data_IF_160347142625
#
_entry.id   IF_160347142625
#
_cell.length_a   1.000
_cell.length_b   1.000
_cell.length_c   1.000
_cell.angle_alpha   90.00
_cell.angle_beta   90.00
_cell.angle_gamma   90.00
#
_symmetry.space_group_name_H-M   'P 1'
#
loop_
_entity.id
_entity.type
_entity.pdbx_description
1 polymer ?
#
# COMPACT_ATOMS: atom_id res chain seq x y z
N UNK A 1 -0.99 14.98 1.65
CA UNK A 1 -0.52 14.21 1.79
C UNK A 1 0.86 13.79 1.95
N UNK A 2 1.26 13.38 2.37
CA UNK A 2 2.29 12.73 3.09
C UNK A 2 2.84 11.01 3.01
N UNK A 3 4.86 11.12 2.60
CA UNK A 3 5.11 9.98 2.15
C UNK A 3 6.15 9.61 3.33
N UNK A 4 6.01 8.32 4.12
CA UNK A 4 6.97 7.87 5.00
C UNK A 4 7.89 6.45 4.35
N UNK A 5 8.82 6.81 4.36
CA UNK A 5 10.18 5.62 3.60
C UNK A 5 10.10 4.44 5.24
N UNK A 6 9.23 3.56 4.62
CA UNK A 6 9.86 2.42 5.85
C UNK A 6 11.25 1.24 5.37
N UNK A 7 11.52 1.65 4.03
CA UNK A 7 12.63 0.34 3.38
C UNK A 7 13.19 1.48 2.71
N UNK A 8 14.05 1.48 2.31
CA UNK A 8 14.92 2.04 1.01
C UNK A 8 16.28 1.18 0.69
N UNK A 9 16.75 0.05 1.26
CA UNK A 9 17.59 -0.71 0.74
C UNK A 9 17.06 -1.39 -0.22
N UNK A 10 17.70 -1.65 -1.71
CA UNK A 10 17.42 -2.31 -2.76
C UNK A 10 18.21 -3.90 -2.70
N UNK A 11 17.13 -5.29 -2.61
CA UNK A 11 17.78 -6.43 -2.88
C UNK A 11 17.94 -7.31 -1.12
N UNK A 12 18.48 -6.14 -0.30
CA UNK A 12 19.18 -6.89 0.53
C UNK A 12 18.94 -6.14 1.94
N UNK A 13 18.62 -5.98 3.23
CA UNK A 13 18.64 -5.13 4.37
C UNK A 13 19.92 -4.92 4.61
N UNK A 14 20.41 -3.88 5.40
CA UNK A 14 21.58 -3.25 5.81
C UNK A 14 21.01 -2.92 7.13
N UNK A 15 22.39 -2.78 8.10
CA UNK A 15 22.41 -2.40 9.23
C UNK A 15 21.21 -0.98 9.72
N UNK A 16 20.73 -0.07 8.67
CA UNK A 16 20.46 0.78 8.68
C UNK A 16 19.24 1.28 7.95
N UNK A 17 19.07 0.90 7.17
CA UNK A 17 17.83 0.46 5.75
C UNK A 17 17.28 -1.11 5.79
N UNK A 18 16.03 -1.31 5.80
CA UNK A 18 15.17 -1.98 5.42
C UNK A 18 15.36 -1.98 3.96
N UNK A 19 14.58 -2.94 3.34
CA UNK A 19 14.13 -3.36 2.04
C UNK A 19 12.96 -2.93 1.39
N UNK A 20 12.03 -2.80 0.77
CA UNK A 20 11.63 -1.46 0.12
C UNK A 20 10.19 -1.04 0.54
N UNK A 21 10.07 -0.51 1.06
CA UNK A 21 8.25 -0.26 1.52
C UNK A 21 8.13 1.18 1.58
N UNK A 22 7.25 2.12 1.19
CA UNK A 22 6.59 3.03 1.44
C UNK A 22 5.17 3.33 2.06
N UNK A 23 5.11 3.84 3.12
CA UNK A 23 3.66 4.55 3.56
C UNK A 23 3.14 5.58 3.06
N UNK A 24 2.19 5.66 2.48
CA UNK A 24 1.54 7.08 2.09
C UNK A 24 0.37 7.27 2.83
N UNK A 25 0.45 8.58 3.58
CA UNK A 25 -1.07 8.79 3.98
C UNK A 25 -1.35 9.98 3.56
N UNK A 26 -2.94 9.77 3.33
CA UNK A 26 -3.80 10.49 2.60
C UNK A 26 -4.82 11.44 3.24
N UNK A 27 -4.34 12.51 3.92
CA UNK A 27 -5.10 13.93 4.61
C UNK A 27 -6.63 14.20 3.91
N UNK A 28 -7.91 13.45 4.22
CA UNK A 28 -8.79 14.07 3.25
C UNK A 28 -9.75 14.21 4.45
N UNK A 29 -10.41 15.41 4.77
CA UNK A 29 -11.73 15.78 5.76
C UNK A 29 -12.99 14.58 5.70
N UNK A 30 -12.82 13.95 4.56
CA UNK A 30 -13.80 12.92 4.69
C UNK A 30 -13.45 11.59 4.60
N UNK A 31 -12.39 11.21 3.67
CA UNK A 31 -11.83 10.14 3.82
C UNK A 31 -10.48 10.19 3.33
N UNK A 32 -10.02 9.88 4.49
CA UNK A 32 -8.64 9.77 5.20
C UNK A 32 -8.44 8.25 4.20
N UNK A 33 -6.75 8.60 3.85
CA UNK A 33 -6.59 6.78 3.44
C UNK A 33 -5.14 6.51 4.24
N UNK A 34 -4.41 5.40 4.34
CA UNK A 34 -3.30 5.20 4.49
C UNK A 34 -2.91 3.50 3.87
N UNK A 35 -2.23 4.49 2.47
CA UNK A 35 -2.03 2.76 1.83
C UNK A 35 -0.13 2.68 1.81
N UNK A 36 0.30 1.41 1.44
CA UNK A 36 1.44 0.94 1.43
C UNK A 36 2.01 0.30 0.09
N UNK A 37 3.02 1.10 -0.10
CA UNK A 37 3.60 0.80 -1.77
C UNK A 37 4.70 -0.30 -1.57
N UNK A 38 5.02 -1.27 -1.60
CA UNK A 38 5.46 -2.57 -1.53
C UNK A 38 5.46 -2.47 -0.41
N UNK A 39 5.72 -4.42 0.66
CA UNK A 39 6.29 -4.44 1.40
C UNK A 39 6.85 -5.95 1.87
N UNK A 40 8.16 -5.27 1.27
CA UNK A 40 9.87 -5.94 1.61
C UNK A 40 9.78 -6.67 3.49
N UNK A 41 10.85 -7.51 3.24
CA UNK A 41 10.90 -8.30 4.36
C UNK A 41 11.29 -7.16 5.50
N UNK A 42 10.33 -7.75 7.40
CA UNK A 42 10.10 -6.71 8.19
C UNK A 42 9.67 -5.42 7.98
N UNK A 43 8.70 -4.90 6.98
CA UNK A 43 8.26 -4.15 6.53
C UNK A 43 7.10 -3.42 8.32
N UNK A 44 6.72 -4.41 8.82
CA UNK A 44 5.68 -4.74 9.91
C UNK A 44 6.52 -4.38 10.70
N UNK A 45 7.37 -4.44 11.23
CA UNK A 45 8.32 -3.87 12.09
C UNK A 45 8.81 -2.84 12.07
N UNK A 46 9.26 -1.94 10.65
CA UNK A 46 9.57 -0.52 10.53
C UNK A 46 8.18 0.37 10.89
N UNK A 47 6.77 -0.08 10.80
CA UNK A 47 5.49 0.30 10.83
C UNK A 47 5.41 1.10 12.24
N UNK A 48 6.26 -0.32 13.36
CA UNK A 48 5.87 -0.30 14.62
C UNK A 48 7.09 1.19 15.08
N UNK A 49 7.56 1.41 14.89
CA UNK A 49 8.34 2.84 14.84
C UNK A 49 7.63 4.35 14.34
N UNK A 50 6.93 3.90 13.75
CA UNK A 50 5.67 5.37 12.83
C UNK A 50 4.74 5.22 14.35
N UNK A 51 4.03 6.91 14.15
CA UNK A 51 2.87 6.88 14.91
C UNK A 51 1.70 6.19 14.22
N UNK A 52 2.27 5.47 13.07
CA UNK A 52 0.80 5.32 12.02
C UNK A 52 0.24 3.57 12.40
N UNK A 53 -1.04 3.87 12.48
CA UNK A 53 -1.64 2.09 13.03
C UNK A 53 -2.05 1.07 11.69
N UNK A 54 -1.31 0.06 11.56
CA UNK A 54 -1.26 -0.68 10.69
C UNK A 54 -2.75 -0.94 10.25
N UNK A 55 -3.59 -1.22 11.25
CA UNK A 55 -5.08 -1.01 11.19
C UNK A 55 -5.91 -0.32 9.69
N UNK A 56 -5.55 1.22 9.96
CA UNK A 56 -6.02 1.81 8.85
C UNK A 56 -5.44 1.51 7.50
N UNK A 57 -4.29 0.69 7.50
CA UNK A 57 -4.29 0.21 5.90
C UNK A 57 -5.40 -0.26 5.13
N UNK A 58 -5.96 0.27 3.95
CA UNK A 58 -6.70 0.32 3.34
C UNK A 58 -6.25 -0.27 1.70
N UNK A 59 -5.08 0.04 1.66
CA UNK A 59 -4.94 -0.10 0.07
C UNK A 59 -3.17 -0.79 0.26
N UNK A 60 -2.93 -1.81 -0.43
CA UNK A 60 -1.41 -2.26 -0.82
C UNK A 60 -1.50 -2.10 -2.52
N UNK A 61 0.21 -1.62 -2.50
CA UNK A 61 0.23 -1.77 -4.09
C UNK A 61 1.47 -2.35 -3.93
N UNK A 62 1.71 -3.40 -4.87
CA UNK A 62 3.03 -3.90 -4.95
C UNK A 62 3.50 -3.72 -6.41
N UNK A 63 4.57 -3.09 -6.02
CA UNK A 63 5.45 -3.10 -7.80
C UNK A 63 5.57 -4.32 -8.34
N UNK A 64 6.53 -4.93 -8.17
CA UNK A 64 6.40 -6.10 -9.07
C UNK A 64 7.16 -7.14 -7.65
N UNK A 65 7.30 -8.76 -8.04
CA UNK A 65 6.90 -9.72 -7.62
C UNK A 65 8.44 -10.25 -6.56
N UNK A 66 9.91 -9.66 -6.92
CA UNK A 66 10.77 -9.90 -6.07
C UNK A 66 10.47 -9.79 -4.37
N UNK A 67 11.06 -10.39 -3.66
CA UNK A 67 11.04 -10.80 -2.25
C UNK A 67 11.44 -9.75 -1.44
N UNK A 68 12.72 -8.96 -1.86
CA UNK A 68 12.79 -7.17 -1.07
C UNK A 68 11.30 -6.57 -1.42
N UNK A 69 10.79 -6.79 -1.91
CA UNK A 69 8.80 -5.88 -2.56
C UNK A 69 8.12 -6.69 -1.60
N UNK A 70 8.24 -7.85 -1.59
CA UNK A 70 6.69 -9.04 -1.21
C UNK A 70 7.46 -9.80 -0.13
N UNK A 71 7.85 -10.08 0.47
CA UNK A 71 7.73 -11.12 1.13
C UNK A 71 7.31 -10.73 2.77
N UNK A 72 7.80 -9.30 3.28
CA UNK A 72 6.68 -9.05 4.25
C UNK A 72 5.30 -9.09 4.24
N UNK A 73 4.82 -9.40 3.11
CA UNK A 73 3.36 -9.05 2.50
C UNK A 73 2.36 -10.22 3.65
N UNK A 74 2.90 -12.01 3.39
CA UNK A 74 1.99 -12.64 4.61
C UNK A 74 1.88 -12.44 5.86
N UNK A 75 3.09 -12.01 6.47
CA UNK A 75 3.43 -11.72 8.06
C UNK A 75 2.21 -10.18 8.74
N UNK A 76 2.46 -9.35 7.39
CA UNK A 76 1.26 -8.06 7.73
C UNK A 76 -0.15 -8.50 7.78
N UNK A 77 -0.65 -9.40 6.97
CA UNK A 77 -1.63 -9.58 6.64
C UNK A 77 -2.29 -10.93 8.11
N UNK A 78 -1.33 -11.91 8.45
CA UNK A 78 -2.09 -12.52 9.44
C UNK A 78 -1.58 -11.72 10.90
N UNK A 79 -0.74 -10.88 10.67
CA UNK A 79 -0.95 -9.65 11.99
C UNK A 79 -1.83 -8.96 12.04
N UNK A 80 -2.86 -8.55 11.35
CA UNK A 80 -3.96 -7.35 11.10
C UNK A 80 -4.57 -8.39 12.03
N UNK A 81 -4.99 -9.58 11.24
CA UNK A 81 -6.02 -10.43 11.84
C UNK A 81 -6.11 -10.71 13.24
N UNK A 82 -4.51 -11.31 13.67
CA UNK A 82 -4.25 -11.47 15.13
C UNK A 82 -4.67 -9.67 15.95
N UNK A 83 -4.36 -9.13 15.39
CA UNK A 83 -4.89 -7.66 16.43
C UNK A 83 -5.83 -7.48 16.39
N UNK A 84 -7.17 -8.12 15.79
CA UNK A 84 -8.36 -8.20 15.79
C UNK A 84 -9.10 -6.92 15.04
N UNK A 85 -8.32 -6.28 13.76
CA UNK A 85 -8.97 -5.67 12.64
C UNK A 85 -9.82 -6.02 11.51
N UNK A 86 -10.69 -5.61 11.23
CA UNK A 86 -11.83 -5.93 10.30
C UNK A 86 -12.16 -5.40 9.48
N UNK A 87 -11.31 -4.08 9.02
CA UNK A 87 -11.31 -2.91 8.18
C UNK A 87 -10.86 -3.93 6.61
N UNK A 88 -11.57 -3.89 5.37
CA UNK A 88 -11.67 -4.47 4.20
C UNK A 88 -9.71 -3.57 4.07
N UNK A 89 -9.01 -4.73 3.18
CA UNK A 89 -7.96 -4.35 2.70
C UNK A 89 -7.86 -4.69 1.50
N UNK A 90 -7.69 -3.57 0.04
CA UNK A 90 -7.44 -4.41 -1.22
C UNK A 90 -5.89 -4.42 -1.11
N UNK A 91 -5.41 -5.24 -1.91
CA UNK A 91 -4.25 -5.53 -2.73
C UNK A 91 -4.13 -5.38 -4.29
N UNK A 92 -3.32 -4.43 -5.00
CA UNK A 92 -2.82 -4.46 -6.19
C UNK A 92 -1.63 -4.58 -6.31
N UNK A 93 -1.37 -5.28 -7.31
CA UNK A 93 -0.01 -5.93 -7.72
C UNK A 93 0.29 -6.40 -9.58
N UNK A 94 1.26 -7.09 -9.64
CA UNK A 94 1.09 -7.99 -10.91
C UNK A 94 1.04 -9.26 -10.92
N UNK A 95 0.70 -9.91 -12.37
CA UNK A 95 0.05 -11.06 -11.87
C UNK A 95 1.07 -12.05 -11.36
N UNK A 96 0.44 -13.32 -10.33
CA UNK A 96 1.00 -13.94 -9.47
C UNK A 96 0.46 -13.42 -8.19
N UNK A 97 0.59 -12.08 -8.09
CA UNK A 97 0.53 -11.92 -6.54
C UNK A 97 -0.67 -12.48 -5.85
N UNK A 98 -1.69 -12.74 -6.31
CA UNK A 98 -3.03 -13.84 -6.09
C UNK A 98 -2.54 -14.86 -5.59
N UNK A 99 -1.99 -16.02 -6.64
CA UNK A 99 -1.13 -17.23 -5.85
C UNK A 99 -0.33 -16.76 -4.90
N UNK A 100 0.90 -16.08 -4.95
CA UNK A 100 1.48 -15.84 -3.98
C UNK A 100 0.82 -15.91 -2.24
N UNK A 101 -0.26 -14.73 -2.27
CA UNK A 101 -1.19 -14.65 -0.98
C UNK A 101 -1.60 -16.26 -0.77
N UNK A 102 -2.19 -16.14 -1.46
CA UNK A 102 -3.27 -17.28 -1.24
C UNK A 102 -2.36 -18.41 -0.78
N UNK A 103 -1.83 -19.10 -1.34
CA UNK A 103 -0.53 -20.13 -1.26
C UNK A 103 -0.03 -20.10 0.10
N UNK A 104 0.91 -18.84 0.44
CA UNK A 104 1.33 -18.05 1.46
C UNK A 104 0.02 -18.67 3.00
N UNK A 105 -0.50 -17.73 2.82
CA UNK A 105 -1.61 -18.35 3.87
C UNK A 105 -2.14 -19.62 3.94
N UNK A 106 -2.89 -19.97 2.61
CA UNK A 106 -3.27 -21.69 2.76
C UNK A 106 -2.08 -22.89 3.36
N UNK A 107 -0.97 -22.91 3.36
CA UNK A 107 0.28 -23.81 3.28
C UNK A 107 0.51 -23.35 4.54
N UNK A 108 0.63 -21.83 5.40
CA UNK A 108 0.99 -21.79 6.65
C UNK A 108 0.01 -22.26 7.52
N UNK A 109 -1.19 -22.50 7.16
CA UNK A 109 -2.82 -22.36 8.02
C UNK A 109 -3.12 -20.88 8.10
N UNK A 110 -2.87 -20.02 7.95
CA UNK A 110 -3.14 -18.40 8.41
C UNK A 110 -4.26 -18.28 7.45
N UNK A 111 -4.81 -17.21 8.11
CA UNK A 111 -6.45 -16.69 7.54
C UNK A 111 -6.50 -15.03 7.73
N UNK A 112 -7.30 -14.56 7.08
CA UNK A 112 -7.46 -13.15 7.66
C UNK A 112 -9.50 -13.01 7.60
N UNK A 113 -9.37 -12.33 9.19
CA UNK A 113 -10.61 -12.03 9.58
C UNK A 113 -11.16 -10.92 8.73
N UNK A 114 -10.71 -10.33 8.20
CA UNK A 114 -11.37 -8.60 7.06
C UNK A 114 -11.03 -9.40 5.81
N UNK A 115 -12.04 -8.44 5.26
CA UNK A 115 -12.65 -8.61 3.84
C UNK A 115 -11.24 -8.44 3.01
N UNK A 116 -10.34 -9.24 2.43
CA UNK A 116 -9.19 -8.97 1.57
C UNK A 116 -9.46 -9.38 0.04
N UNK A 117 -9.25 -8.24 -0.75
CA UNK A 117 -9.54 -8.04 -2.43
C UNK A 117 -8.14 -8.28 -3.02
N UNK A 118 -7.72 -9.08 -3.79
CA UNK A 118 -6.62 -9.07 -4.59
C UNK A 118 -6.95 -8.70 -5.73
N UNK A 119 -6.30 -7.75 -6.23
CA UNK A 119 -6.39 -7.44 -7.92
C UNK A 119 -5.39 -7.47 -8.60
N UNK A 120 -5.34 -8.47 -9.31
CA UNK A 120 -4.09 -8.15 -10.20
C UNK A 120 -4.17 -7.20 -11.61
N UNK A 121 -3.16 -6.42 -11.42
CA UNK A 121 -3.36 -5.74 -12.43
C UNK A 121 -2.09 -5.42 -13.78
N UNK A 122 -2.91 -5.00 -14.93
CA UNK A 122 -2.24 -4.51 -16.19
C UNK A 122 -1.77 -2.63 -16.01
N UNK A 123 -0.62 -2.34 -17.00
CA UNK A 123 -0.86 -0.78 -17.58
C UNK A 123 -2.16 -0.40 -17.71
N UNK A 124 -2.13 0.97 -17.24
CA UNK A 124 -3.31 1.92 -17.17
C UNK A 124 -3.59 2.37 -15.82
N UNK A 125 -5.53 3.02 -15.93
CA UNK A 125 -6.16 2.99 -14.71
C UNK A 125 -6.58 1.94 -13.59
N UNK A 126 -5.98 1.76 -12.81
CA UNK A 126 -6.32 1.08 -11.62
C UNK A 126 -7.55 1.13 -11.07
N UNK A 127 -8.03 2.79 -10.80
CA UNK A 127 -9.13 2.74 -9.91
C UNK A 127 -9.23 4.26 -9.96
N UNK A 128 -10.59 4.92 -9.72
CA UNK A 128 -11.02 6.24 -9.39
C UNK A 128 -11.99 6.70 -8.57
N UNK A 129 -11.75 7.17 -7.37
CA UNK A 129 -12.64 7.12 -6.67
C UNK A 129 -13.70 8.42 -6.66
N UNK A 130 -13.38 9.58 -7.57
CA UNK A 130 -13.63 10.98 -6.74
C UNK A 130 -12.96 11.48 -6.84
N UNK A 131 -12.04 11.03 -5.66
CA UNK A 131 -11.34 12.28 -5.06
C UNK A 131 -9.94 11.79 -5.63
N UNK A 132 -9.37 10.36 -5.53
CA UNK A 132 -7.75 10.05 -6.37
C UNK A 132 -8.34 9.00 -7.35
N UNK A 133 -7.04 9.19 -8.27
CA UNK A 133 -7.06 8.31 -9.66
C UNK A 133 -5.69 7.60 -9.44
N UNK A 134 -5.58 6.40 -9.79
CA UNK A 134 -4.43 5.43 -9.61
C UNK A 134 -3.87 4.75 -10.90
N UNK A 135 -3.00 5.61 -11.59
CA UNK A 135 -2.35 4.49 -12.46
C UNK A 135 -1.28 3.77 -12.72
N UNK A 136 -1.37 2.49 -13.34
CA UNK A 136 0.27 2.09 -13.51
C UNK A 136 0.53 2.15 -14.25
N UNK A 137 1.81 2.27 -14.64
CA UNK A 137 2.63 2.50 -15.67
C UNK A 137 3.79 1.27 -15.62
N UNK A 138 4.01 0.80 -16.81
CA UNK A 138 5.09 -0.16 -16.81
C UNK A 138 6.55 -0.08 -16.52
N UNK A 139 7.01 -0.41 -16.10
CA UNK A 139 8.66 -0.23 -16.06
C UNK A 139 9.56 -0.80 -16.23
N UNK A 140 10.42 -0.71 -16.94
CA UNK A 140 11.59 -1.70 -17.03
C UNK A 140 12.30 -2.25 -16.67
N UNK A 141 11.99 -3.70 -16.14
CA UNK A 141 12.69 -4.60 -15.30
C UNK A 141 12.63 -6.06 -15.65
N UNK A 142 13.56 -7.07 -15.13
CA UNK A 142 13.40 -8.45 -15.42
C UNK A 142 11.95 -9.09 -15.10
N UNK A 143 11.38 -8.69 -14.49
CA UNK A 143 9.56 -9.21 -14.03
C UNK A 143 8.58 -8.26 -14.04
N UNK A 144 7.48 -8.23 -14.68
CA UNK A 144 6.20 -7.63 -14.74
C UNK A 144 6.96 -6.42 -13.53
N UNK A 145 6.62 -4.91 -14.33
CA UNK A 145 7.07 -4.36 -12.62
C UNK A 145 6.37 -3.08 -13.50
N UNK A 146 5.22 -2.34 -12.24
CA UNK A 146 4.79 -1.00 -12.48
C UNK A 146 5.00 0.17 -11.39
N UNK A 147 5.33 1.05 -12.16
CA UNK A 147 5.28 2.54 -11.18
C UNK A 147 3.70 2.67 -10.60
N UNK A 148 3.54 3.48 -9.56
CA UNK A 148 2.49 4.01 -9.81
C UNK A 148 2.29 5.63 -9.77
N UNK A 149 1.34 6.30 -10.36
CA UNK A 149 0.84 7.52 -10.13
C UNK A 149 -0.71 7.88 -8.97
N UNK A 150 -0.37 8.51 -8.64
CA UNK A 150 -1.66 8.67 -7.97
C UNK A 150 -1.62 10.21 -7.79
N UNK A 151 -2.98 10.63 -7.98
CA UNK A 151 -3.43 12.09 -8.41
C UNK A 151 -4.47 12.91 -7.66
N UNK A 152 -4.33 13.85 -6.97
CA UNK A 152 -5.83 13.84 -6.36
C UNK A 152 -6.80 14.85 -7.17
N UNK A 153 -8.08 14.69 -7.62
CA UNK A 153 -8.98 15.47 -7.75
C UNK A 153 -9.06 16.96 -7.59
N UNK A 154 -9.38 18.16 -7.84
CA UNK A 154 -9.53 19.07 -7.48
C UNK A 154 -10.23 19.02 -6.29
N UNK A 155 -9.72 20.24 -5.43
CA UNK A 155 -10.76 20.39 -4.56
C UNK A 155 -11.51 21.83 -4.56
N UNK A 156 -12.86 21.88 -4.44
CA UNK A 156 -13.35 23.13 -4.34
C UNK A 156 -12.72 24.16 -2.96
N UNK A 157 -11.93 25.26 -3.74
CA UNK A 157 -11.16 26.23 -3.38
C UNK A 157 -11.79 26.83 -1.76
N UNK A 158 -11.21 27.11 -0.87
CA UNK A 158 -11.19 27.61 0.58
C UNK A 158 -11.89 29.17 0.26
N UNK A 159 -13.00 29.32 0.61
CA UNK A 159 -13.71 30.51 0.54
C UNK A 159 -12.96 31.59 1.44
N UNK A 160 -12.65 32.64 1.05
CA UNK A 160 -11.64 33.64 1.71
C UNK A 160 -12.83 34.72 2.56
N UNK A 161 -13.44 33.86 3.25
CA UNK A 161 -14.58 34.73 4.11
C UNK A 161 -14.36 36.43 4.37
N UNK A 162 -13.02 36.81 4.47
CA UNK A 162 -12.59 37.89 4.54
C UNK A 162 -12.85 38.92 3.32
N UNK A 163 -12.17 38.11 2.05
CA UNK A 163 -12.79 39.19 0.47
C UNK A 163 -14.35 39.44 0.27
N UNK A 164 -15.21 38.20 1.75
CA UNK A 164 -16.47 38.44 0.98
C UNK A 164 -16.96 39.32 1.77
N UNK A 165 -16.06 39.88 3.13
CA UNK A 165 -17.10 40.87 4.05
C UNK A 165 -16.11 42.66 3.57
N UNK A 166 -15.62 42.82 2.43
CA UNK A 166 -15.06 43.85 1.89
C UNK A 166 -16.27 44.42 0.56
#
# INVERSE_FOLDING_TARGET
>A
MELIFLGTSAGVPTRTRNVTAILLNLQHPTQSGLWLFDCGEGTQHQLLHTAFNPGKLDKIFISHLHGDHLFGLPGLLCSRSMSGIIQPLTIYGPHGIREFVETALRISGSWTDYPLEIVEIGAGEIFDDGLRKVTAYPMEHPLECYGYRIEEHDKPGALNAQALKA
#
